data_IF_985962333618
#
_entry.id   IF_985962333618
#
_cell.length_a   1.000
_cell.length_b   1.000
_cell.length_c   1.000
_cell.angle_alpha   90.00
_cell.angle_beta   90.00
_cell.angle_gamma   90.00
#
_symmetry.space_group_name_H-M   'P 1'
#
loop_
_entity.id
_entity.type
_entity.pdbx_description
1 polymer ?
#
# COMPACT_ATOMS: atom_id res chain seq x y z
N UNK A 1 7.34 -9.29 -0.69
CA UNK A 1 8.22 -8.34 -0.85
C UNK A 1 7.51 -7.32 0.71
N UNK A 2 8.43 -6.57 1.06
CA UNK A 2 8.32 -5.96 2.33
C UNK A 2 8.09 -4.42 2.56
N UNK A 3 7.00 -3.75 2.80
CA UNK A 3 7.50 -2.46 3.00
C UNK A 3 6.88 -1.97 4.18
N UNK A 4 7.17 -0.85 4.68
CA UNK A 4 6.77 0.36 5.69
C UNK A 4 5.92 1.10 5.79
N UNK A 5 4.78 0.73 6.94
CA UNK A 5 3.34 1.53 6.59
C UNK A 5 3.47 2.18 7.92
N UNK A 6 2.86 3.58 8.09
CA UNK A 6 1.71 3.96 9.26
C UNK A 6 1.07 3.37 9.70
N UNK A 7 0.64 2.87 10.28
CA UNK A 7 -0.81 2.34 11.33
C UNK A 7 -1.55 3.49 11.53
N UNK A 8 -2.72 3.22 10.89
CA UNK A 8 -3.88 4.59 11.09
C UNK A 8 -4.49 4.33 12.30
N UNK A 9 -4.61 5.51 12.44
CA UNK A 9 -5.35 6.13 13.41
C UNK A 9 -6.37 4.96 14.33
N UNK A 10 -7.33 4.91 12.92
CA UNK A 10 -8.48 3.93 13.26
C UNK A 10 -8.19 2.68 13.88
N UNK A 11 -6.95 1.91 13.74
CA UNK A 11 -6.62 0.89 14.08
C UNK A 11 -6.29 0.47 15.35
N UNK A 12 -6.02 -0.26 15.91
CA UNK A 12 -6.15 -1.05 17.66
C UNK A 12 -4.76 -1.84 17.77
N UNK A 13 -3.70 -1.28 18.62
CA UNK A 13 -2.29 -1.79 18.54
C UNK A 13 -2.32 -2.31 19.93
N UNK A 14 -1.78 -3.57 20.22
CA UNK A 14 -1.80 -4.14 21.55
C UNK A 14 -2.98 -4.26 22.39
N UNK A 15 -4.37 -4.06 21.81
CA UNK A 15 -5.37 -3.56 22.81
C UNK A 15 -5.86 -2.06 22.99
N UNK A 16 -4.84 -1.57 22.60
CA UNK A 16 -4.78 0.03 22.60
C UNK A 16 -5.37 0.71 21.10
N UNK A 17 -6.20 2.24 20.86
CA UNK A 17 -6.85 2.35 19.97
C UNK A 17 -5.34 3.36 19.58
N UNK A 18 -5.17 3.35 18.23
CA UNK A 18 -4.05 3.80 17.89
C UNK A 18 -3.95 5.66 17.67
N UNK A 19 -5.11 6.26 17.91
CA UNK A 19 -4.69 7.51 18.01
C UNK A 19 -4.94 8.07 19.14
N UNK A 20 -4.64 6.87 20.39
CA UNK A 20 -4.36 7.42 22.08
C UNK A 20 -2.70 7.43 21.91
N UNK A 21 -1.90 6.74 21.22
CA UNK A 21 -0.71 6.30 20.99
C UNK A 21 0.03 7.10 20.48
N UNK A 22 1.96 7.44 20.08
CA UNK A 22 2.46 7.70 18.96
C UNK A 22 2.15 7.15 17.45
N UNK A 23 2.58 7.61 16.97
CA UNK A 23 2.36 7.12 15.40
C UNK A 23 3.67 5.87 15.55
N UNK A 24 2.72 4.91 15.30
CA UNK A 24 3.37 3.51 15.00
C UNK A 24 4.02 3.27 13.55
N UNK A 25 5.36 2.78 13.53
CA UNK A 25 5.50 2.08 12.30
C UNK A 25 5.68 0.82 11.99
N UNK A 26 5.40 0.12 10.86
CA UNK A 26 5.48 -1.28 11.12
C UNK A 26 6.00 -2.02 9.64
N UNK A 27 6.40 -2.59 9.88
CA UNK A 27 6.91 -3.76 8.12
C UNK A 27 6.11 -4.28 7.89
N UNK A 28 5.38 -4.74 6.67
CA UNK A 28 4.99 -6.01 6.22
C UNK A 28 4.81 -6.43 5.40
N UNK A 29 4.43 -7.47 5.17
CA UNK A 29 4.62 -8.44 3.67
C UNK A 29 3.29 -7.68 2.87
N UNK A 30 3.69 -7.47 2.01
CA UNK A 30 2.68 -7.21 0.59
C UNK A 30 2.50 -8.49 -0.04
N UNK A 31 0.97 -8.33 -0.20
CA UNK A 31 0.60 -9.38 -0.92
C UNK A 31 0.01 -9.04 -2.44
N UNK A 32 -0.30 -7.88 -2.42
CA UNK A 32 -1.02 -6.96 -3.40
C UNK A 32 -0.49 -5.54 -3.62
N UNK A 33 -0.38 -5.19 -4.59
CA UNK A 33 0.15 -3.24 -4.89
C UNK A 33 -0.98 -3.10 -5.57
N UNK A 34 -1.29 -2.02 -5.67
CA UNK A 34 -2.48 -1.12 -6.33
C UNK A 34 -2.34 0.05 -6.64
N UNK A 35 -2.16 0.86 -7.53
CA UNK A 35 -1.79 1.99 -7.95
C UNK A 35 -3.33 2.75 -8.75
N UNK A 36 -3.30 3.89 -7.59
CA UNK A 36 -4.43 4.69 -8.16
C UNK A 36 -4.23 6.30 -8.91
N UNK A 37 -4.59 6.43 -10.15
CA UNK A 37 -4.25 7.74 -10.50
C UNK A 37 -5.25 8.73 -10.26
N UNK A 38 -5.14 9.93 -9.43
CA UNK A 38 -5.41 10.60 -9.58
C UNK A 38 -5.20 12.23 -10.02
N UNK A 39 -6.26 12.88 -10.18
CA UNK A 39 -6.25 14.23 -11.31
C UNK A 39 -6.82 15.33 -10.34
N UNK A 40 -5.11 15.61 -10.18
CA UNK A 40 -5.62 17.20 -9.30
C UNK A 40 -6.40 18.36 -9.31
N UNK A 41 -7.13 18.25 -8.84
CA UNK A 41 -8.66 19.28 -8.92
C UNK A 41 -8.46 21.03 -8.48
N UNK A 42 -6.94 21.04 -7.96
CA UNK A 42 -6.04 22.35 -8.50
C UNK A 42 -5.70 22.51 -9.57
N UNK A 43 -6.66 23.83 -10.60
CA UNK A 43 -5.85 24.55 -11.44
C UNK A 43 -4.78 25.18 -10.93
N UNK A 44 -4.10 24.75 -10.33
CA UNK A 44 -2.77 25.14 -10.30
C UNK A 44 -1.91 25.96 -12.01
N UNK A 45 -3.02 27.69 -12.03
CA UNK A 45 -2.51 28.28 -13.87
C UNK A 45 -1.43 28.13 -14.04
N UNK A 46 -0.55 28.23 -13.63
CA UNK A 46 0.92 28.20 -14.56
C UNK A 46 2.04 27.20 -14.54
N UNK A 47 1.47 25.87 -14.96
CA UNK A 47 2.58 24.74 -15.81
C UNK A 47 1.93 24.07 -16.50
N UNK A 48 2.40 23.80 -17.51
CA UNK A 48 1.87 23.21 -19.10
C UNK A 48 2.16 21.48 -18.39
N UNK A 49 2.07 21.01 -17.10
CA UNK A 49 2.39 19.69 -17.59
C UNK A 49 1.40 19.17 -16.33
N UNK A 50 0.07 18.73 -16.75
CA UNK A 50 -0.80 17.94 -16.27
C UNK A 50 -0.17 16.80 -15.32
N UNK A 51 -0.34 17.20 -14.04
CA UNK A 51 0.66 16.61 -13.18
C UNK A 51 -0.60 14.77 -13.08
N UNK A 52 -0.50 14.25 -13.61
CA UNK A 52 -1.62 12.86 -12.89
C UNK A 52 -0.18 12.09 -11.58
N UNK A 53 -1.20 12.50 -10.62
CA UNK A 53 -0.48 12.26 -9.32
C UNK A 53 -0.67 10.66 -9.25
N UNK A 54 -0.09 9.93 -9.30
CA UNK A 54 0.05 8.18 -8.84
C UNK A 54 0.05 8.00 -7.11
N UNK A 55 -1.03 7.56 -7.08
CA UNK A 55 -0.73 7.47 -5.08
C UNK A 55 -0.91 5.63 -5.35
N UNK A 56 -0.27 5.28 -4.54
CA UNK A 56 -0.30 3.23 -4.25
C UNK A 56 -0.68 2.90 -2.44
N UNK A 57 -1.71 1.85 -3.11
CA UNK A 57 -2.23 1.35 -1.57
C UNK A 57 -1.61 -0.46 -1.69
N UNK A 58 -1.67 -0.67 -0.73
CA UNK A 58 -1.30 -2.35 -0.44
C UNK A 58 -2.10 -2.67 0.29
N UNK A 59 -2.31 -3.94 -0.07
CA UNK A 59 -3.50 -5.58 0.61
C UNK A 59 -1.76 -6.07 1.21
N UNK A 60 -1.87 -5.93 2.80
CA UNK A 60 -0.97 -6.93 3.82
C UNK A 60 -1.43 -7.48 4.44
N UNK A 61 -0.44 -8.47 4.88
CA UNK A 61 -0.56 -9.10 6.31
C UNK A 61 0.21 -8.84 7.38
N UNK A 62 -0.95 -8.19 8.68
CA UNK A 62 -1.25 -7.60 9.32
C UNK A 62 -0.50 -8.27 10.29
N UNK A 63 0.57 -7.91 11.28
CA UNK A 63 0.57 -8.56 12.61
C UNK A 63 -0.05 -8.60 13.60
N UNK A 64 -0.05 -9.88 13.94
CA UNK A 64 -1.20 -10.62 14.75
C UNK A 64 -1.62 -9.30 15.96
N UNK A 65 -0.73 -8.60 16.55
CA UNK A 65 -1.15 -7.50 17.74
C UNK A 65 -1.63 -6.56 17.30
N UNK A 66 -2.17 -6.02 15.82
CA UNK A 66 -2.65 -5.02 15.29
C UNK A 66 -4.30 -5.78 14.60
N UNK A 67 -4.86 -4.68 15.21
CA UNK A 67 -6.30 -5.16 14.44
C UNK A 67 -7.05 -3.90 14.04
N UNK A 68 -7.37 -3.90 12.75
CA UNK A 68 -7.80 -3.29 12.12
C UNK A 68 -9.26 -3.18 11.97
N UNK A 69 -10.62 -2.14 12.04
CA UNK A 69 -11.92 -2.30 12.13
C UNK A 69 -12.24 -3.08 11.04
N UNK A 70 -13.68 -3.23 11.46
CA UNK A 70 -14.13 -4.57 10.91
C UNK A 70 -15.03 -3.61 10.02
N UNK A 71 -15.39 -2.84 9.23
CA UNK A 71 -15.21 -2.31 7.75
C UNK A 71 -14.23 -1.83 7.03
N UNK A 72 -13.03 -2.20 7.60
CA UNK A 72 -11.86 -1.49 6.96
C UNK A 72 -11.28 -2.44 5.75
N UNK A 73 -11.15 -2.19 4.19
CA UNK A 73 -11.20 -2.90 2.83
C UNK A 73 -9.92 -4.04 3.66
N UNK A 74 -10.67 -5.08 2.85
CA UNK A 74 -9.81 -6.34 3.04
C UNK A 74 -10.12 -7.23 1.86
N UNK A 75 -9.24 -7.91 1.33
CA UNK A 75 -9.60 -9.08 0.73
C UNK A 75 -10.16 -10.07 1.42
N UNK A 76 -10.55 -11.31 0.72
CA UNK A 76 -11.44 -11.94 1.33
C UNK A 76 -10.21 -13.31 1.89
N UNK A 77 -9.35 -13.41 1.37
CA UNK A 77 -8.18 -14.09 2.33
C UNK A 77 -7.59 -13.28 3.48
N UNK A 78 -8.12 -11.87 4.05
CA UNK A 78 -8.21 -11.25 5.24
C UNK A 78 -7.10 -10.05 5.16
N UNK A 79 -5.83 -10.17 4.11
CA UNK A 79 -5.18 -8.99 3.73
C UNK A 79 -6.01 -7.63 3.99
N UNK A 80 -5.28 -6.80 4.52
CA UNK A 80 -5.72 -5.20 5.00
C UNK A 80 -5.23 -4.88 4.22
N UNK A 81 -5.92 -3.42 3.75
CA UNK A 81 -6.34 -2.47 2.49
C UNK A 81 -4.51 -1.18 3.44
N UNK A 82 -3.31 -1.30 2.99
CA UNK A 82 -2.83 0.06 3.49
C UNK A 82 -2.39 0.99 2.90
N UNK A 83 -2.36 2.78 2.80
CA UNK A 83 -1.50 3.63 1.87
C UNK A 83 -0.36 3.39 2.10
N UNK A 84 0.05 2.96 1.05
CA UNK A 84 1.83 3.00 0.91
C UNK A 84 2.67 4.40 0.71
N UNK A 85 3.25 4.53 2.31
CA UNK A 85 3.89 6.09 2.13
C UNK A 85 5.51 5.25 1.24
N UNK A 86 5.58 6.51 0.23
CA UNK A 86 6.46 6.38 -1.00
C UNK A 86 7.77 7.04 0.01
N UNK A 87 7.90 7.82 0.81
CA UNK A 87 8.57 8.82 1.36
C UNK A 87 9.80 7.62 2.24
N UNK A 88 9.21 5.97 2.61
CA UNK A 88 9.34 5.71 3.99
C UNK A 88 9.96 4.28 2.72
N UNK A 89 9.52 4.57 1.70
CA UNK A 89 9.68 3.00 0.56
C UNK A 89 10.76 3.82 -0.31
N UNK A 90 10.96 4.76 -0.34
CA UNK A 90 12.07 4.82 -1.48
C UNK A 90 12.74 4.19 -2.28
N UNK A 91 13.72 2.94 -1.29
CA UNK A 91 14.29 2.52 -1.68
C UNK A 91 13.87 0.56 -2.57
N UNK A 92 12.52 0.59 -1.80
CA UNK A 92 12.30 -0.69 -2.17
C UNK A 92 11.77 -0.93 -3.66
N UNK A 93 11.67 -1.11 -4.68
CA UNK A 93 11.48 -1.28 -6.01
C UNK A 93 10.55 -1.98 -6.53
N UNK A 94 9.74 -0.88 -6.99
CA UNK A 94 8.32 -1.09 -7.16
C UNK A 94 7.94 -1.98 -8.52
N UNK A 95 7.04 -3.32 -7.96
CA UNK A 95 6.64 -4.30 -9.14
C UNK A 95 6.52 -3.94 -10.38
N UNK A 96 6.85 -3.91 -11.45
CA UNK A 96 6.00 -3.59 -12.77
C UNK A 96 4.90 -3.92 -12.89
N UNK A 97 3.87 -2.94 -12.86
CA UNK A 97 2.37 -3.29 -13.31
C UNK A 97 1.73 -3.90 -14.51
N UNK A 98 1.21 -4.76 -14.61
CA UNK A 98 0.65 -5.04 -15.90
C UNK A 98 0.07 -3.95 -16.97
N UNK A 99 0.29 -3.56 -18.67
CA UNK A 99 -0.36 -2.59 -18.85
C UNK A 99 -1.85 -2.20 -18.78
N UNK A 100 -2.64 -3.11 -18.50
CA UNK A 100 -4.44 -2.91 -18.96
C UNK A 100 -4.68 -3.34 -17.24
N UNK A 101 -3.50 -3.45 -15.91
CA UNK A 101 -3.95 -3.94 -14.74
C UNK A 101 -3.50 -2.86 -13.67
N UNK A 102 -4.30 -1.61 -12.69
CA UNK A 102 -3.72 -1.27 -11.87
C UNK A 102 -3.75 -2.04 -10.92
N UNK A 103 -3.13 -3.24 -10.60
CA UNK A 103 -3.20 -4.08 -9.63
C UNK A 103 -2.21 -5.03 -9.60
N UNK A 104 -1.25 -4.96 -8.97
CA UNK A 104 -0.41 -6.57 -9.26
C UNK A 104 -0.03 -7.50 -7.42
N UNK A 105 -0.34 -8.56 -7.66
CA UNK A 105 -0.32 -9.67 -6.78
C UNK A 105 1.45 -9.89 -6.69
N UNK A 106 1.62 -10.37 -5.85
CA UNK A 106 2.91 -10.26 -5.37
C UNK A 106 3.39 -11.88 -5.18
N UNK A 107 2.63 -13.08 -4.91
CA UNK A 107 2.42 -14.22 -4.39
C UNK A 107 2.83 -14.77 -6.17
N UNK A 108 2.38 -14.30 -7.22
CA UNK A 108 2.71 -14.54 -8.76
C UNK A 108 3.86 -14.31 -9.15
N UNK A 109 4.55 -13.11 -8.85
CA UNK A 109 5.79 -12.45 -9.68
C UNK A 109 7.02 -13.18 -9.18
N UNK A 110 6.74 -14.28 -8.20
CA UNK A 110 8.37 -15.22 -8.13
C UNK A 110 8.21 -16.19 -9.34
N UNK A 111 7.17 -16.37 -10.09
CA UNK A 111 6.99 -17.41 -10.50
C UNK A 111 7.82 -17.09 -12.36
N UNK A 112 7.53 -15.45 -12.16
CA UNK A 112 7.80 -14.77 -13.94
C UNK A 112 9.55 -14.82 -13.79
N UNK A 113 10.24 -15.55 -12.91
CA UNK A 113 11.60 -15.14 -13.41
C UNK A 113 12.41 -16.25 -13.19
N UNK A 114 12.02 -17.45 -13.50
CA UNK A 114 12.64 -18.63 -13.77
C UNK A 114 12.43 -19.13 -15.13
N UNK A 115 12.17 -18.38 -16.21
CA UNK A 115 12.51 -18.70 -18.18
C UNK A 115 14.10 -18.13 -18.31
N UNK A 116 14.94 -19.06 -18.54
CA UNK A 116 15.91 -18.81 -19.04
C UNK A 116 15.55 -19.43 -20.66
N UNK A 117 15.79 -18.67 -21.67
CA UNK A 117 15.52 -18.72 -22.90
C UNK A 117 17.15 -19.54 -23.22
#
# INVERSE_FOLDING_TARGET
MKMTFIVPAAFTVYGVPQKERPPCLIQCDVVELVRAFSHSPWKFRNSLRRGLRVSYSAYVRLPAWIIPPDNWPRLESGEVELRVPLHFNQRVPLPAFPPDSNRVRLDGVVQLRDEPC
#
